data_IF_869775399369
#
_entry.id   IF_869775399369
#
_cell.length_a   1.000
_cell.length_b   1.000
_cell.length_c   1.000
_cell.angle_alpha   90.00
_cell.angle_beta   90.00
_cell.angle_gamma   90.00
#
_symmetry.space_group_name_H-M   'P 1'
#
loop_
_entity.id
_entity.type
_entity.pdbx_description
1 polymer ?
#
# COMPACT_ATOMS: atom_id res chain seq x y z
N UNK A 1 -7.64 54.49 -47.32
CA UNK A 1 -7.95 53.55 -46.71
C UNK A 1 -9.02 51.98 -47.37
N UNK A 2 -8.28 52.09 -48.61
CA UNK A 2 -8.70 50.98 -49.21
C UNK A 2 -8.18 49.61 -49.42
N UNK A 3 -6.88 49.50 -48.77
CA UNK A 3 -6.44 48.81 -48.68
C UNK A 3 -6.32 47.57 -47.75
N UNK A 4 -7.04 47.88 -46.84
CA UNK A 4 -7.12 46.80 -45.60
C UNK A 4 -9.32 46.28 -45.80
N UNK A 5 -9.81 46.69 -46.93
CA UNK A 5 -11.34 46.33 -47.00
C UNK A 5 -11.20 45.44 -48.01
N UNK A 6 -11.99 44.55 -48.14
CA UNK A 6 -12.42 43.51 -48.83
C UNK A 6 -12.14 41.77 -48.66
N UNK A 7 -12.37 41.05 -49.44
CA UNK A 7 -13.25 39.60 -48.97
C UNK A 7 -11.27 39.11 -49.34
N UNK A 8 -10.37 39.69 -49.82
CA UNK A 8 -8.95 38.55 -49.69
C UNK A 8 -8.28 38.95 -48.78
N UNK A 9 -8.70 39.95 -47.88
CA UNK A 9 -8.09 40.84 -46.87
C UNK A 9 -8.44 40.17 -46.20
N UNK A 10 -9.91 39.42 -46.21
CA UNK A 10 -10.61 39.01 -44.64
C UNK A 10 -10.03 37.60 -44.56
N UNK A 11 -9.86 36.80 -45.83
CA UNK A 11 -8.92 35.70 -45.56
C UNK A 11 -7.78 35.21 -45.28
N UNK A 12 -7.25 36.64 -45.48
CA UNK A 12 -5.35 36.65 -45.14
C UNK A 12 -5.75 36.72 -43.94
N UNK A 13 -6.55 37.22 -43.03
CA UNK A 13 -6.70 37.67 -41.68
C UNK A 13 -6.77 36.30 -40.80
N UNK A 14 -8.24 35.66 -41.42
CA UNK A 14 -8.48 34.52 -40.68
C UNK A 14 -7.32 33.60 -41.00
N UNK A 15 -6.50 33.17 -41.76
CA UNK A 15 -5.86 32.82 -41.71
C UNK A 15 -4.62 32.71 -40.81
N UNK A 16 -4.30 34.06 -40.68
CA UNK A 16 -3.13 34.94 -39.48
C UNK A 16 -3.69 34.00 -37.99
N UNK A 17 -5.28 34.57 -37.82
CA UNK A 17 -5.68 34.32 -36.92
C UNK A 17 -5.38 33.08 -36.61
N UNK A 18 -6.42 32.05 -37.41
CA UNK A 18 -5.80 30.64 -36.92
C UNK A 18 -4.83 29.91 -36.65
N UNK A 19 -3.61 30.61 -37.96
CA UNK A 19 -2.00 30.06 -37.33
C UNK A 19 -1.87 30.33 -35.98
N UNK A 20 -1.97 31.60 -35.54
CA UNK A 20 -1.31 31.98 -33.82
C UNK A 20 -2.14 31.18 -33.10
N UNK A 21 -3.76 31.00 -33.27
CA UNK A 21 -4.54 30.09 -32.39
C UNK A 21 -3.79 28.65 -32.10
N UNK A 22 -3.65 28.26 -33.14
CA UNK A 22 -2.88 26.79 -33.41
C UNK A 22 -1.76 27.04 -32.98
N UNK A 23 -0.53 28.09 -33.06
CA UNK A 23 0.59 27.67 -32.27
C UNK A 23 0.40 28.00 -31.15
N UNK A 24 -0.78 28.69 -30.17
CA UNK A 24 -0.96 29.11 -29.09
C UNK A 24 -0.94 27.86 -28.30
N UNK A 25 -2.18 26.98 -29.18
CA UNK A 25 -2.61 26.15 -28.57
C UNK A 25 -1.72 24.56 -28.33
N UNK A 26 -1.07 24.40 -29.55
CA UNK A 26 0.19 22.89 -29.67
C UNK A 26 0.45 22.59 -28.25
N UNK A 27 1.16 23.70 -27.61
CA UNK A 27 2.04 23.15 -26.81
C UNK A 27 1.33 23.14 -25.63
N UNK A 28 0.07 23.98 -25.57
CA UNK A 28 -0.55 23.29 -24.28
C UNK A 28 -1.27 21.97 -24.40
N UNK A 29 -1.31 21.53 -25.77
CA UNK A 29 -2.36 20.04 -26.30
C UNK A 29 -1.04 18.72 -26.04
N UNK A 30 0.17 19.62 -26.38
CA UNK A 30 1.59 18.74 -25.93
C UNK A 30 1.57 18.41 -24.66
N UNK A 31 1.89 19.49 -23.82
CA UNK A 31 1.63 19.12 -22.32
C UNK A 31 0.80 18.39 -21.74
N UNK A 32 -0.53 18.13 -22.38
CA UNK A 32 -2.00 17.37 -21.88
C UNK A 32 -1.84 16.27 -22.25
N UNK A 33 -0.91 16.08 -23.08
CA UNK A 33 -1.02 14.70 -23.63
C UNK A 33 0.54 14.09 -22.89
N UNK A 34 1.50 14.70 -22.87
CA UNK A 34 2.79 14.15 -21.84
C UNK A 34 2.22 13.83 -20.49
N UNK A 35 1.55 14.45 -19.95
CA UNK A 35 0.66 14.55 -18.43
C UNK A 35 0.15 13.07 -18.41
N UNK A 36 -1.08 13.12 -19.41
CA UNK A 36 -1.79 11.83 -19.69
C UNK A 36 -0.87 10.54 -19.68
N UNK A 37 0.46 10.56 -20.95
CA UNK A 37 1.04 9.41 -21.18
C UNK A 37 2.16 8.86 -19.97
N UNK A 38 2.49 10.01 -19.50
CA UNK A 38 3.22 10.02 -17.89
C UNK A 38 2.12 8.92 -17.05
N UNK A 39 1.13 9.36 -16.91
CA UNK A 39 -0.02 9.02 -15.74
C UNK A 39 -0.34 7.34 -16.24
N UNK A 40 -0.92 7.26 -17.57
CA UNK A 40 -0.77 5.65 -18.15
C UNK A 40 0.05 4.88 -18.00
N UNK A 41 1.37 5.81 -18.15
CA UNK A 41 2.73 4.79 -18.19
C UNK A 41 3.00 4.78 -16.03
N UNK A 42 2.87 5.08 -15.68
CA UNK A 42 3.01 4.86 -13.98
C UNK A 42 1.57 3.72 -13.79
N UNK A 43 0.22 4.02 -14.66
CA UNK A 43 -0.74 3.01 -14.07
C UNK A 43 -0.52 1.82 -14.58
N UNK A 44 0.22 1.36 -16.24
CA UNK A 44 0.62 0.28 -16.88
C UNK A 44 1.91 -0.62 -15.88
N UNK A 45 2.74 0.58 -15.18
CA UNK A 45 3.94 0.06 -14.01
C UNK A 45 3.32 -0.75 -12.87
N UNK A 46 2.00 -0.16 -12.45
CA UNK A 46 1.23 -0.75 -11.56
C UNK A 46 0.72 -2.46 -12.05
N UNK A 47 0.21 -2.63 -12.99
CA UNK A 47 -0.69 -3.63 -13.76
C UNK A 47 0.47 -4.83 -14.25
N UNK A 48 1.63 -4.22 -14.26
CA UNK A 48 2.79 -5.19 -14.46
C UNK A 48 2.69 -5.63 -16.34
N UNK A 49 3.99 -5.61 -16.92
CA UNK A 49 3.53 -5.83 -18.61
C UNK A 49 2.93 -7.58 -18.77
N UNK A 50 2.48 -7.47 -19.86
CA UNK A 50 1.78 -8.27 -20.29
C UNK A 50 2.63 -9.40 -20.64
N UNK A 51 3.71 -9.22 -21.37
CA UNK A 51 4.79 -9.82 -21.62
C UNK A 51 5.46 -10.66 -20.92
N UNK A 52 5.32 -10.11 -19.45
CA UNK A 52 5.84 -10.56 -18.06
C UNK A 52 5.07 -11.64 -17.20
N UNK A 53 3.94 -11.45 -18.10
CA UNK A 53 2.81 -12.59 -17.79
C UNK A 53 2.54 -13.74 -18.88
N UNK A 54 3.57 -14.21 -19.34
CA UNK A 54 4.07 -15.31 -19.37
C UNK A 54 3.55 -16.84 -19.03
N UNK A 55 2.97 -17.63 -19.07
CA UNK A 55 2.42 -18.90 -18.97
C UNK A 55 1.21 -18.27 -17.45
N UNK A 56 0.38 -18.50 -17.24
CA UNK A 56 -0.70 -18.55 -15.97
C UNK A 56 0.09 -18.96 -15.12
N UNK A 57 0.52 -20.28 -15.06
CA UNK A 57 1.50 -20.84 -14.13
C UNK A 57 2.42 -19.81 -13.36
N UNK A 58 3.16 -19.29 -14.35
CA UNK A 58 4.21 -17.92 -13.11
C UNK A 58 3.70 -17.32 -12.93
N UNK A 59 2.87 -16.56 -13.37
CA UNK A 59 1.59 -15.71 -12.84
C UNK A 59 1.42 -15.54 -11.25
N UNK A 60 0.76 -16.78 -11.29
CA UNK A 60 0.04 -17.04 -9.77
C UNK A 60 1.23 -17.72 -9.26
N UNK A 61 2.38 -18.00 -9.29
CA UNK A 61 3.33 -18.52 -8.82
C UNK A 61 4.15 -16.97 -7.71
N UNK A 62 4.24 -16.30 -8.78
CA UNK A 62 4.97 -14.52 -8.51
C UNK A 62 3.73 -14.05 -7.65
N UNK A 63 2.11 -14.13 -7.46
CA UNK A 63 1.24 -13.79 -6.89
C UNK A 63 1.24 -14.24 -5.30
N UNK A 64 1.74 -15.19 -5.55
CA UNK A 64 1.71 -16.56 -4.24
C UNK A 64 3.12 -16.11 -3.44
N UNK A 65 4.32 -16.08 -4.23
CA UNK A 65 5.27 -15.43 -3.59
C UNK A 65 5.50 -13.69 -3.03
N UNK A 66 4.56 -12.87 -3.97
CA UNK A 66 4.69 -11.52 -3.16
C UNK A 66 3.43 -11.75 -1.79
N UNK A 67 2.64 -12.08 -1.86
CA UNK A 67 2.10 -12.12 -0.72
C UNK A 67 2.73 -12.99 0.56
N UNK A 68 3.39 -14.21 0.36
CA UNK A 68 4.63 -14.83 0.97
C UNK A 68 5.17 -13.85 1.62
N UNK A 69 6.02 -13.09 0.93
CA UNK A 69 6.69 -12.16 1.37
C UNK A 69 6.17 -10.90 2.35
N UNK A 70 5.01 -10.53 1.74
CA UNK A 70 4.48 -9.44 2.50
C UNK A 70 3.78 -9.83 3.85
N UNK A 71 3.43 -10.91 3.63
CA UNK A 71 2.99 -11.24 4.86
C UNK A 71 4.47 -11.87 6.19
N UNK A 72 5.41 -12.47 5.83
CA UNK A 72 6.74 -12.03 6.53
C UNK A 72 7.26 -10.84 7.08
N UNK A 73 6.83 -10.00 5.97
CA UNK A 73 7.05 -8.33 6.82
C UNK A 73 6.42 -8.24 7.93
N UNK A 74 4.89 -8.21 7.48
CA UNK A 74 3.79 -7.67 8.98
C UNK A 74 4.50 -8.98 9.81
N UNK A 75 4.86 -10.02 9.87
CA UNK A 75 5.43 -10.62 11.04
C UNK A 75 6.47 -10.23 11.58
N UNK A 76 7.64 -9.72 10.69
CA UNK A 76 8.34 -8.87 11.33
C UNK A 76 8.68 -7.76 11.73
N UNK A 77 7.47 -6.95 11.43
CA UNK A 77 7.20 -5.88 11.34
C UNK A 77 7.88 -4.75 10.60
N UNK A 78 8.20 -5.19 9.33
CA UNK A 78 8.79 -4.22 8.41
C UNK A 78 7.89 -3.80 7.31
N UNK A 79 6.92 -3.75 7.14
CA UNK A 79 5.94 -3.49 6.19
C UNK A 79 5.74 -2.15 5.87
N UNK A 80 5.52 -1.43 4.99
CA UNK A 80 5.85 0.16 4.40
C UNK A 80 4.57 0.54 4.96
N UNK A 81 3.35 -0.30 5.38
CA UNK A 81 1.96 0.42 5.53
C UNK A 81 1.92 0.17 6.72
N UNK A 82 2.17 0.81 7.86
CA UNK A 82 1.88 0.74 9.48
C UNK A 82 1.52 1.31 9.47
N UNK A 83 0.18 0.68 10.46
CA UNK A 83 -0.80 2.03 11.31
C UNK A 83 -0.05 2.08 12.41
N UNK A 84 0.14 3.40 13.12
CA UNK A 84 0.53 3.88 13.92
C UNK A 84 -0.68 4.08 15.22
N UNK A 85 -1.56 3.38 14.85
CA UNK A 85 -2.64 3.89 15.87
C UNK A 85 -3.21 2.65 16.53
N UNK A 86 -2.78 1.36 15.92
CA UNK A 86 -2.59 -0.02 16.33
C UNK A 86 -1.91 -0.89 15.95
N UNK A 87 -1.66 -1.73 17.38
CA UNK A 87 -0.05 -2.90 17.21
C UNK A 87 -1.37 -3.97 16.12
N UNK A 88 -0.29 -3.89 15.35
CA UNK A 88 -0.43 -5.19 14.22
C UNK A 88 0.76 -5.91 13.68
N UNK A 89 0.33 -7.12 13.04
CA UNK A 89 1.36 -8.12 12.58
C UNK A 89 1.98 -8.56 14.15
N UNK A 90 3.60 -8.34 14.12
CA UNK A 90 4.70 -9.04 15.00
C UNK A 90 4.23 -8.60 16.39
N UNK A 91 4.15 -7.18 16.12
CA UNK A 91 4.55 -6.33 17.43
C UNK A 91 2.96 -6.32 18.13
N UNK A 92 1.66 -6.99 17.55
CA UNK A 92 0.54 -7.74 18.36
C UNK A 92 0.72 -9.10 18.87
N UNK A 93 1.43 -9.72 18.15
CA UNK A 93 1.71 -11.33 18.25
C UNK A 93 3.04 -10.66 19.95
N UNK A 94 3.62 -10.42 20.20
CA UNK A 94 4.60 -9.97 21.18
C UNK A 94 4.07 -9.20 22.45
N UNK A 95 3.11 -8.30 22.45
CA UNK A 95 2.35 -7.89 22.75
C UNK A 95 1.46 -9.38 23.40
N UNK A 96 0.69 -10.16 22.56
CA UNK A 96 -0.20 -11.34 23.50
C UNK A 96 0.46 -11.89 24.65
N UNK A 97 1.68 -12.74 24.13
CA UNK A 97 2.49 -13.11 25.04
C UNK A 97 3.35 -12.29 26.11
N UNK A 98 3.73 -10.87 25.82
CA UNK A 98 4.59 -10.59 26.97
C UNK A 98 3.90 -9.86 28.08
N UNK A 99 2.68 -9.32 27.32
CA UNK A 99 1.69 -8.34 28.54
C UNK A 99 0.56 -9.65 28.80
N UNK A 100 -0.23 -10.15 28.22
CA UNK A 100 -1.25 -10.15 28.23
C UNK A 100 -0.92 -12.20 28.82
N UNK A 101 -0.13 -12.74 28.47
CA UNK A 101 -0.03 -14.19 28.83
C UNK A 101 0.67 -13.97 30.28
N UNK A 102 1.79 -13.22 30.32
CA UNK A 102 2.40 -13.22 31.47
C UNK A 102 1.55 -12.57 32.38
N UNK A 103 1.15 -11.35 32.22
CA UNK A 103 0.11 -11.41 33.04
C UNK A 103 -0.83 -12.01 34.10
N UNK A 104 -1.68 -12.55 33.32
CA UNK A 104 -2.33 -13.76 33.07
C UNK A 104 -1.76 -15.34 34.22
N UNK A 105 -0.47 -14.84 33.66
CA UNK A 105 -0.06 -16.44 34.52
C UNK A 105 0.43 -15.74 36.13
N UNK A 106 1.29 -14.03 36.44
CA UNK A 106 1.51 -14.01 37.15
C UNK A 106 -0.10 -13.40 38.42
N UNK A 107 -1.22 -13.53 37.69
CA UNK A 107 -2.50 -13.55 38.62
C UNK A 107 -3.04 -14.61 39.00
N UNK A 108 -2.49 -15.72 38.82
CA UNK A 108 -2.42 -17.24 39.24
C UNK A 108 -1.94 -17.12 40.34
N UNK A 109 -2.80 -17.31 41.85
CA UNK A 109 -2.43 -17.67 42.97
C UNK A 109 -1.54 -19.56 43.28
N UNK A 110 -0.55 -19.91 43.28
CA UNK A 110 0.03 -21.20 43.25
C UNK A 110 -0.57 -22.02 44.21
N UNK A 111 -1.24 -21.02 45.47
CA UNK A 111 -1.94 -21.88 46.63
C UNK A 111 -3.01 -21.85 46.67
N UNK A 112 -3.92 -21.59 46.02
CA UNK A 112 -5.17 -21.02 45.71
C UNK A 112 -6.04 -22.45 46.20
N UNK A 113 -5.55 -23.72 46.23
CA UNK A 113 -6.23 -24.87 46.35
C UNK A 113 -5.42 -25.81 47.26
N UNK A 114 -4.05 -25.12 48.29
CA UNK A 114 -3.41 -25.87 48.88
C UNK A 114 -2.96 -24.75 50.40
N UNK A 115 -4.04 -25.22 51.21
CA UNK A 115 -3.67 -24.85 52.30
C UNK A 115 -2.84 -25.22 53.64
N UNK A 116 -2.47 -24.41 54.34
CA UNK A 116 -1.92 -24.53 55.59
C UNK A 116 -1.90 -25.87 56.04
N UNK A 117 -3.31 -26.39 56.38
CA UNK A 117 -3.89 -28.00 56.70
C UNK A 117 -3.58 -28.99 56.17
N UNK A 118 -3.66 -28.92 54.63
CA UNK A 118 -3.29 -29.80 53.27
C UNK A 118 -1.92 -29.83 53.65
N UNK A 119 -0.56 -28.92 53.78
CA UNK A 119 0.49 -28.92 53.87
C UNK A 119 1.02 -30.16 54.94
N UNK A 120 0.21 -29.80 56.35
CA UNK A 120 0.66 -30.25 57.50
C UNK A 120 0.10 -32.13 57.43
N UNK A 121 -1.05 -32.06 56.73
CA UNK A 121 -1.64 -32.90 56.36
C UNK A 121 -0.82 -34.54 55.99
N UNK A 122 0.03 -33.78 54.99
CA UNK A 122 0.40 -34.55 53.49
C UNK A 122 1.74 -34.97 54.07
N UNK A 123 2.71 -33.81 55.09
CA UNK A 123 3.73 -33.65 55.94
C UNK A 123 3.56 -35.17 57.09
N UNK A 124 2.87 -35.20 57.63
CA UNK A 124 2.43 -36.26 58.90
C UNK A 124 2.12 -37.66 58.36
N UNK A 125 1.88 -37.52 57.22
CA UNK A 125 1.08 -38.68 56.57
C UNK A 125 2.61 -39.26 55.43
N UNK A 126 3.74 -38.30 55.31
CA UNK A 126 4.52 -39.13 54.75
C UNK A 126 6.14 -39.52 55.28
N UNK A 127 5.53 -39.16 56.20
CA UNK A 127 6.69 -39.61 57.37
C UNK A 127 5.99 -41.18 58.08
#
# INVERSE_FOLDING_TARGET
NASFCGTPFLAKRLNIVLKKHIERFLPETTTKIESSLARYRDELAKIGEPELLGDPSNVLLNIITLMSREYEQVLEGTASDLSVNELSGGARVSFVFHELFANGIRAIDPFEQVKDVDIRTILYNSS
#
